data_IF_175168490397
#
_entry.id   IF_175168490397
#
_cell.length_a   1.000
_cell.length_b   1.000
_cell.length_c   1.000
_cell.angle_alpha   90.00
_cell.angle_beta   90.00
_cell.angle_gamma   90.00
#
_symmetry.space_group_name_H-M   'P 1'
#
loop_
_entity.id
_entity.type
_entity.pdbx_description
1 polymer ?
#
# COMPACT_ATOMS: atom_id res chain seq x y z
N UNK A 1 -26.75 17.08 -2.24
CA UNK A 1 -27.00 16.56 -0.62
C UNK A 1 -25.31 15.61 -1.01
N UNK A 2 -24.92 15.88 0.43
CA UNK A 2 -23.67 15.31 1.17
C UNK A 2 -23.76 13.88 0.19
N UNK A 3 -24.71 12.97 0.43
CA UNK A 3 -24.90 11.36 -0.04
C UNK A 3 -25.18 11.17 -1.37
N UNK A 4 -25.60 12.52 -2.52
CA UNK A 4 -24.97 12.00 -3.87
C UNK A 4 -23.58 12.07 -4.14
N UNK A 5 -22.79 12.54 -3.76
CA UNK A 5 -21.34 13.15 -4.09
C UNK A 5 -20.99 11.62 -4.31
N UNK A 6 -20.59 10.14 -3.73
CA UNK A 6 -20.04 8.83 -4.11
C UNK A 6 -21.29 8.73 -5.78
N UNK A 7 -21.91 8.44 -5.55
CA UNK A 7 -22.85 8.36 -6.60
C UNK A 7 -22.52 9.08 -7.77
N UNK A 8 -22.23 10.48 -7.41
CA UNK A 8 -22.14 11.38 -9.20
C UNK A 8 -20.37 10.96 -9.46
N UNK A 9 -19.60 11.08 -8.42
CA UNK A 9 -18.05 10.64 -8.63
C UNK A 9 -17.81 9.54 -9.59
N UNK A 10 -18.83 8.21 -8.75
CA UNK A 10 -18.55 6.74 -9.38
C UNK A 10 -19.10 6.86 -10.61
N UNK A 11 -20.05 7.55 -11.22
CA UNK A 11 -20.52 7.70 -12.47
C UNK A 11 -19.59 8.11 -13.39
N UNK A 12 -18.57 9.30 -13.14
CA UNK A 12 -17.82 9.82 -14.44
C UNK A 12 -16.65 9.15 -14.23
N UNK A 13 -16.25 8.44 -13.17
CA UNK A 13 -14.85 8.19 -13.11
C UNK A 13 -14.60 6.98 -14.10
N UNK A 14 -13.38 6.77 -14.19
CA UNK A 14 -12.93 5.41 -15.24
C UNK A 14 -13.18 4.38 -14.04
N UNK A 15 -13.66 2.77 -14.86
CA UNK A 15 -14.03 1.64 -14.43
C UNK A 15 -12.94 1.46 -13.47
N UNK A 16 -11.76 1.51 -13.62
CA UNK A 16 -10.60 1.35 -12.73
C UNK A 16 -10.44 1.73 -11.25
N UNK A 17 -11.17 3.14 -10.81
CA UNK A 17 -11.39 4.10 -9.91
C UNK A 17 -12.71 4.15 -9.33
N UNK A 18 -12.76 3.53 -8.17
CA UNK A 18 -14.07 3.93 -7.04
C UNK A 18 -13.54 4.66 -5.76
N UNK A 19 -14.81 5.16 -5.57
CA UNK A 19 -15.40 6.22 -4.77
C UNK A 19 -15.53 5.44 -3.31
N UNK A 20 -15.19 4.73 -2.79
CA UNK A 20 -16.21 3.69 -1.75
C UNK A 20 -16.89 4.63 -0.66
N UNK A 21 -16.21 6.04 0.04
CA UNK A 21 -16.43 6.90 1.31
C UNK A 21 -16.70 8.59 1.05
N UNK A 22 -17.53 9.16 1.41
CA UNK A 22 -17.02 10.64 1.54
C UNK A 22 -17.67 11.10 2.90
N UNK A 23 -16.92 11.86 3.07
CA UNK A 23 -17.04 12.09 4.75
C UNK A 23 -16.64 13.92 4.66
N UNK A 24 -17.34 14.93 5.32
CA UNK A 24 -17.10 16.05 5.24
C UNK A 24 -15.65 16.02 6.68
N UNK A 25 -14.91 16.95 6.17
CA UNK A 25 -13.82 17.08 7.60
C UNK A 25 -13.62 18.62 7.54
N UNK A 26 -13.03 18.99 8.13
CA UNK A 26 -12.26 20.24 8.77
C UNK A 26 -11.82 21.20 7.80
N UNK A 27 -12.44 22.68 7.36
CA UNK A 27 -11.72 23.17 6.20
C UNK A 27 -10.40 23.40 6.52
N UNK A 28 -9.63 23.01 7.69
CA UNK A 28 -8.08 23.23 7.84
C UNK A 28 -7.47 21.64 7.31
N UNK A 29 -7.94 20.94 7.39
CA UNK A 29 -7.68 18.91 6.82
C UNK A 29 -6.78 19.08 5.89
N UNK A 30 -5.84 18.83 6.14
CA UNK A 30 -4.75 18.29 4.65
C UNK A 30 -4.23 16.61 4.45
N UNK A 31 -4.88 15.86 3.87
CA UNK A 31 -4.76 14.21 3.40
C UNK A 31 -3.60 14.34 3.48
N UNK A 32 -2.64 14.52 3.48
CA UNK A 32 -1.04 14.43 3.08
C UNK A 32 -0.35 14.57 4.83
N UNK A 33 -0.74 15.88 5.35
CA UNK A 33 -0.15 16.27 6.39
C UNK A 33 -0.14 15.66 7.69
N UNK A 34 -1.84 15.45 7.77
CA UNK A 34 -2.43 14.98 8.98
C UNK A 34 -2.62 13.78 9.04
N UNK A 35 -1.70 12.76 7.89
CA UNK A 35 -1.80 11.51 8.19
C UNK A 35 -1.19 11.24 8.95
N UNK A 36 -1.46 10.43 9.56
CA UNK A 36 -0.31 9.62 11.01
C UNK A 36 0.50 8.77 10.46
N UNK A 37 0.10 7.70 9.42
CA UNK A 37 0.93 6.83 8.91
C UNK A 37 0.27 5.61 7.41
N UNK A 38 0.80 5.21 6.93
CA UNK A 38 0.48 4.48 5.77
C UNK A 38 0.68 2.87 6.12
N UNK A 39 -0.28 2.26 5.23
CA UNK A 39 -0.05 0.81 5.34
C UNK A 39 -0.62 0.39 3.76
N UNK A 40 0.79 -0.05 3.74
CA UNK A 40 0.66 -1.59 2.09
C UNK A 40 0.63 -3.13 2.35
N UNK A 41 0.06 -3.57 1.30
CA UNK A 41 0.22 -5.14 1.55
C UNK A 41 0.60 -5.75 0.05
N UNK A 42 1.63 -5.98 0.29
CA UNK A 42 2.33 -7.10 -0.66
C UNK A 42 1.53 -8.72 -0.79
N UNK A 43 1.26 -8.83 -2.20
CA UNK A 43 0.66 -9.83 -2.12
C UNK A 43 1.66 -11.07 -2.81
N UNK A 44 1.75 -12.21 -2.44
CA UNK A 44 2.75 -13.16 -3.33
C UNK A 44 1.74 -14.25 -3.69
N UNK A 45 1.62 -15.01 -5.02
CA UNK A 45 1.21 -16.31 -5.66
C UNK A 45 2.48 -16.94 -5.65
N UNK A 46 2.29 -18.07 -4.51
CA UNK A 46 2.89 -19.27 -4.62
C UNK A 46 2.30 -20.64 -5.29
N UNK A 47 2.89 -20.87 -6.57
CA UNK A 47 2.47 -21.98 -7.25
C UNK A 47 3.25 -22.50 -8.29
N UNK A 48 3.42 -23.49 -8.75
CA UNK A 48 4.67 -24.17 -9.90
C UNK A 48 4.47 -23.75 -11.04
N UNK A 49 3.00 -22.97 -11.53
CA UNK A 49 2.59 -22.73 -12.90
C UNK A 49 2.30 -21.19 -12.75
N UNK A 50 2.11 -20.20 -13.85
CA UNK A 50 1.51 -19.00 -13.37
C UNK A 50 -0.01 -19.31 -13.75
N UNK A 51 -0.74 -18.19 -12.97
CA UNK A 51 -2.41 -18.43 -13.38
C UNK A 51 -2.24 -16.71 -13.61
N UNK A 52 -2.92 -16.76 -15.26
CA UNK A 52 -3.06 -15.30 -15.78
C UNK A 52 -3.80 -14.49 -14.97
N UNK A 53 -5.19 -14.79 -14.21
CA UNK A 53 -5.75 -13.99 -13.38
C UNK A 53 -4.90 -13.78 -11.73
N UNK A 54 -3.69 -13.95 -11.83
CA UNK A 54 -3.07 -13.41 -10.72
C UNK A 54 -2.10 -11.92 -11.48
N UNK A 55 -1.93 -11.96 -12.40
CA UNK A 55 -0.80 -11.16 -13.44
C UNK A 55 -1.08 -9.66 -13.17
N UNK A 56 -0.16 -9.24 -12.89
CA UNK A 56 -0.27 -7.88 -12.05
C UNK A 56 -1.01 -7.82 -10.73
N UNK A 57 -1.72 -8.28 -10.26
CA UNK A 57 -2.35 -8.36 -8.81
C UNK A 57 -1.35 -9.25 -7.64
N UNK A 58 -0.56 -10.17 -7.92
CA UNK A 58 0.08 -10.93 -6.87
C UNK A 58 1.41 -11.29 -7.43
N UNK A 59 2.94 -10.81 -6.64
CA UNK A 59 4.20 -11.47 -7.50
C UNK A 59 4.06 -12.98 -7.44
N UNK A 60 4.40 -14.00 -8.63
CA UNK A 60 4.41 -14.75 -8.48
C UNK A 60 5.96 -15.42 -8.37
N UNK A 61 5.81 -16.37 -7.14
CA UNK A 61 7.37 -17.38 -6.75
C UNK A 61 6.82 -18.82 -7.26
N UNK A 62 7.82 -19.37 -7.76
CA UNK A 62 7.48 -21.04 -7.96
C UNK A 62 7.94 -21.73 -6.95
N UNK A 63 8.85 -21.04 -6.10
CA UNK A 63 9.93 -21.51 -5.17
C UNK A 63 9.01 -21.56 -3.62
N UNK A 64 9.24 -22.47 -2.91
CA UNK A 64 8.87 -22.99 -1.70
C UNK A 64 8.93 -21.94 -0.83
N UNK A 65 8.47 -20.82 0.48
CA UNK A 65 9.02 -19.88 1.24
C UNK A 65 8.56 -20.26 2.63
N UNK A 66 9.53 -20.11 3.88
CA UNK A 66 9.83 -20.46 4.45
C UNK A 66 9.30 -19.24 5.26
N UNK A 67 8.06 -19.45 5.88
CA UNK A 67 7.32 -17.87 6.42
C UNK A 67 7.40 -18.26 7.95
N UNK A 68 7.91 -19.20 8.49
CA UNK A 68 8.46 -18.64 10.12
C UNK A 68 10.09 -18.07 9.90
N UNK A 69 11.00 -17.88 9.14
CA UNK A 69 12.20 -17.51 8.67
C UNK A 69 11.41 -16.13 8.03
N UNK A 70 10.73 -15.84 7.11
CA UNK A 70 10.20 -14.52 6.92
C UNK A 70 9.83 -13.36 7.71
N UNK A 71 8.98 -13.88 8.97
CA UNK A 71 8.20 -13.95 9.98
C UNK A 71 9.13 -12.81 10.82
N UNK A 72 10.07 -13.73 11.33
CA UNK A 72 11.54 -13.72 12.09
C UNK A 72 11.90 -12.45 11.36
N UNK A 73 12.68 -12.72 10.72
CA UNK A 73 13.20 -11.11 9.99
C UNK A 73 12.66 -10.06 10.44
N UNK A 74 10.78 -10.07 9.58
CA UNK A 74 10.09 -9.00 9.37
C UNK A 74 10.24 -8.43 10.88
N UNK A 75 10.19 -9.02 11.94
CA UNK A 75 10.02 -8.61 13.48
C UNK A 75 10.95 -7.61 13.84
N UNK A 76 12.35 -7.85 12.90
CA UNK A 76 13.52 -6.71 13.04
C UNK A 76 13.04 -5.33 12.43
N UNK A 77 12.33 -5.13 11.98
CA UNK A 77 11.68 -3.76 11.00
C UNK A 77 10.57 -3.35 11.73
N UNK A 78 10.27 -3.79 13.05
CA UNK A 78 9.21 -2.68 14.58
C UNK A 78 9.82 -2.10 14.28
N UNK A 79 9.77 -0.82 15.13
CA UNK A 79 10.03 0.43 15.45
C UNK A 79 10.51 1.28 15.02
N UNK A 80 11.86 2.22 15.49
CA UNK A 80 11.92 3.47 14.46
C UNK A 80 13.54 2.99 14.29
N UNK A 81 14.01 3.15 12.68
CA UNK A 81 14.88 2.49 12.43
C UNK A 81 15.49 3.52 11.08
N UNK A 82 16.93 3.47 10.55
CA UNK A 82 17.08 4.39 9.70
C UNK A 82 17.26 2.82 8.48
N UNK A 83 15.86 3.46 7.25
CA UNK A 83 15.83 2.25 6.63
C UNK A 83 16.40 2.92 4.82
N UNK A 84 17.70 3.43 4.53
CA UNK A 84 18.65 3.85 3.75
C UNK A 84 19.21 2.79 3.34
N UNK A 85 19.16 1.64 4.21
CA UNK A 85 19.58 0.56 2.81
C UNK A 85 18.22 -0.15 1.66
N UNK A 86 16.90 0.29 2.27
CA UNK A 86 15.50 0.00 1.49
C UNK A 86 15.54 0.88 0.37
N UNK A 87 16.05 2.06 0.44
CA UNK A 87 15.72 2.96 -0.30
C UNK A 87 15.72 3.29 -2.00
N UNK A 88 15.33 3.49 -2.79
CA UNK A 88 15.81 3.55 -4.26
C UNK A 88 17.19 4.41 -4.01
N UNK A 89 17.64 4.32 -4.99
CA UNK A 89 19.23 5.31 -5.29
C UNK A 89 18.93 6.68 -5.57
N UNK A 90 17.62 7.30 -5.84
CA UNK A 90 16.93 7.85 -7.09
C UNK A 90 16.07 9.28 -5.68
N UNK A 91 15.83 8.31 -4.55
CA UNK A 91 15.08 8.80 -3.71
C UNK A 91 15.73 10.70 -3.28
N UNK A 92 14.79 11.28 -3.36
CA UNK A 92 14.74 12.93 -2.86
C UNK A 92 14.39 12.89 -1.34
N UNK A 93 14.09 12.24 -0.44
CA UNK A 93 14.01 12.63 0.83
C UNK A 93 15.32 12.28 1.49
N UNK A 94 15.03 13.09 2.26
CA UNK A 94 16.44 13.54 3.60
C UNK A 94 16.24 12.81 4.40
N UNK A 95 15.63 12.45 5.19
CA UNK A 95 15.37 11.60 6.25
C UNK A 95 15.38 10.40 5.90
N UNK A 96 16.05 9.41 6.02
CA UNK A 96 15.84 7.59 5.66
C UNK A 96 15.02 7.48 7.18
N UNK A 97 15.02 7.55 8.84
CA UNK A 97 14.61 7.81 9.67
C UNK A 97 12.85 7.26 9.75
N UNK A 98 12.26 6.04 10.01
CA UNK A 98 10.98 5.65 10.02
C UNK A 98 10.47 5.26 11.21
N UNK A 99 9.34 5.10 11.62
CA UNK A 99 8.73 4.44 12.40
C UNK A 99 7.59 3.25 12.11
#
# INVERSE_FOLDING_TARGET
PMSQWQYAMNRTLPDDIYVNNVVTVDDDFHCRYDCVGKRYRYKVYQAQQRDPFQSGLKTFIPEPLDLDKMNRAAQQFIGTHDFKGFCSKKTEVESKVQT
#
